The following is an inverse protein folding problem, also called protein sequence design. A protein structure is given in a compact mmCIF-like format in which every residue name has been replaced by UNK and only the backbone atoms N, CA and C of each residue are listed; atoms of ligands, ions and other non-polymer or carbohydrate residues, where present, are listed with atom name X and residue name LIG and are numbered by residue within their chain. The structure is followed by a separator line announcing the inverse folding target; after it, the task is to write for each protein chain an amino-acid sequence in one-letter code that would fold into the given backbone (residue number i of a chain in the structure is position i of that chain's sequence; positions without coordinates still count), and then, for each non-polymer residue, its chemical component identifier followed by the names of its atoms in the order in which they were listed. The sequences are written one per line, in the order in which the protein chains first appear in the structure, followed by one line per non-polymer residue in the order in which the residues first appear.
data_IF_173684235463
#
_entry.id   IF_173684235463
#
_cell.length_a   1.000
_cell.length_b   1.000
_cell.length_c   1.000
_cell.angle_alpha   90.00
_cell.angle_beta   90.00
_cell.angle_gamma   90.00
#
_symmetry.space_group_name_H-M   'P 1'
#
loop_
_entity.id
_entity.type
_entity.pdbx_description
1 polymer ?
#
# COMPACT_ATOMS: atom_id res chain seq x y z
N UNK A 1 8.16 2.18 -0.33
CA UNK A 1 7.34 2.12 -1.49
C UNK A 1 6.28 2.88 -1.23
N UNK A 2 5.59 3.41 -2.43
CA UNK A 2 4.22 4.00 -1.99
C UNK A 2 3.42 3.95 -3.81
N UNK A 3 2.10 4.17 -3.83
CA UNK A 3 1.22 4.47 -4.82
C UNK A 3 2.53 4.80 -6.29
N UNK A 4 3.00 6.49 -6.17
CA UNK A 4 4.13 6.60 -7.40
C UNK A 4 5.56 5.93 -7.30
N UNK A 5 5.71 4.64 -6.72
CA UNK A 5 6.72 3.97 -6.59
C UNK A 5 6.55 2.67 -6.40
N UNK A 6 5.86 1.77 -6.67
CA UNK A 6 5.22 0.36 -6.90
C UNK A 6 6.49 -0.67 -6.49
N UNK A 7 7.68 -0.81 -6.82
CA UNK A 7 8.71 -1.56 -7.06
C UNK A 7 8.15 -2.68 -7.07
N UNK A 8 7.30 -3.07 -8.30
CA UNK A 8 6.88 -4.77 -8.52
C UNK A 8 7.71 -5.43 -8.72
N UNK A 9 8.71 -5.64 -9.47
CA UNK A 9 9.82 -6.48 -9.84
C UNK A 9 10.53 -7.17 -8.29
N UNK A 10 10.54 -5.94 -7.70
CA UNK A 10 11.22 -6.23 -6.51
C UNK A 10 10.25 -7.14 -5.42
N UNK A 11 8.89 -6.65 -5.35
CA UNK A 11 8.30 -7.65 -4.34
C UNK A 11 7.58 -9.24 -5.64
N UNK A 12 7.62 -8.77 -6.67
CA UNK A 12 7.76 -10.90 -7.09
C UNK A 12 9.05 -11.11 -7.04
N UNK A 13 10.16 -10.56 -6.80
CA UNK A 13 11.28 -11.22 -6.36
C UNK A 13 11.03 -11.75 -5.46
N UNK A 14 10.19 -11.23 -4.44
CA UNK A 14 10.47 -11.42 -2.87
C UNK A 14 9.59 -12.12 -2.56
N UNK A 15 8.60 -12.11 -3.22
CA UNK A 15 7.05 -13.42 -3.33
C UNK A 15 8.21 -14.89 -3.56
N UNK A 16 8.49 -14.68 -4.73
CA UNK A 16 9.39 -15.78 -5.02
C UNK A 16 10.24 -16.81 -4.64
N UNK A 17 11.19 -15.96 -2.97
CA UNK A 17 11.88 -16.42 -2.29
C UNK A 17 11.35 -16.58 -0.93
N UNK A 18 9.88 -16.33 -1.44
CA UNK A 18 9.57 -15.86 0.75
C UNK A 18 9.39 -14.93 1.44
N UNK A 19 10.34 -13.71 0.85
CA UNK A 19 10.88 -12.77 1.69
C UNK A 19 9.61 -11.60 2.20
N UNK A 20 9.42 -11.38 3.56
CA UNK A 20 8.57 -9.99 3.27
C UNK A 20 9.58 -9.02 2.72
N UNK A 21 8.47 -8.35 2.08
CA UNK A 21 8.56 -7.17 2.36
C UNK A 21 7.68 -5.48 2.75
N UNK A 22 8.13 -4.59 3.52
CA UNK A 22 7.36 -3.41 4.12
C UNK A 22 8.33 -2.08 3.88
N UNK A 23 7.01 -1.46 2.89
CA UNK A 23 7.58 0.00 2.75
C UNK A 23 7.61 0.81 4.04
N UNK A 24 8.37 1.30 3.19
CA UNK A 24 9.38 2.47 3.94
C UNK A 24 7.92 3.83 3.50
N UNK A 25 8.11 4.84 4.27
CA UNK A 25 7.20 6.16 3.26
C UNK A 25 5.93 6.02 2.59
N UNK A 26 4.86 4.99 3.16
CA UNK A 26 4.01 4.82 1.86
C UNK A 26 2.76 6.24 1.57
N UNK A 27 2.78 6.88 2.18
CA UNK A 27 2.21 8.56 1.70
C UNK A 27 3.25 9.37 0.81
N UNK A 28 4.52 8.63 0.82
CA UNK A 28 5.38 9.58 0.02
C UNK A 28 6.25 10.22 0.97
N UNK A 29 6.54 10.07 1.95
CA UNK A 29 7.05 11.03 2.85
C UNK A 29 6.26 12.54 3.52
N UNK A 30 5.55 12.34 2.96
CA UNK A 30 4.92 13.89 3.77
C UNK A 30 5.23 14.25 4.40
N UNK A 31 5.18 16.00 4.84
CA UNK A 31 5.98 16.77 5.56
C UNK A 31 7.53 16.53 5.93
N UNK A 32 8.56 16.14 4.93
CA UNK A 32 9.42 16.24 4.64
C UNK A 32 10.07 16.76 3.50
N UNK A 33 11.44 17.14 3.36
CA UNK A 33 12.28 17.79 2.70
C UNK A 33 12.23 16.94 1.55
N UNK A 34 11.94 15.54 1.67
CA UNK A 34 11.78 14.17 0.50
C UNK A 34 10.70 14.18 0.08
N UNK A 35 10.00 14.53 0.61
CA UNK A 35 8.18 14.26 0.18
C UNK A 35 7.94 14.32 -1.41
N UNK A 36 7.74 13.14 -1.95
CA UNK A 36 6.99 13.11 -3.13
C UNK A 36 5.74 13.88 -2.84
N UNK A 37 4.94 14.03 -4.33
CA UNK A 37 3.72 14.32 -4.55
C UNK A 37 2.39 13.94 -4.58
N UNK A 38 2.93 12.42 -3.81
CA UNK A 38 1.44 11.26 -3.33
C UNK A 38 0.43 12.35 -2.75
N UNK A 39 0.24 12.75 -2.04
CA UNK A 39 -0.57 13.54 -1.27
C UNK A 39 -1.78 14.24 -1.95
N UNK A 40 -0.58 15.22 -2.76
CA UNK A 40 -1.15 16.48 -3.78
C UNK A 40 -1.96 15.27 -5.25
N UNK A 41 -1.56 14.19 -5.33
CA UNK A 41 -1.95 13.50 -6.71
C UNK A 41 -3.50 13.71 -7.01
N UNK A 42 -4.43 14.23 -7.92
CA UNK A 42 -5.59 14.89 -8.44
C UNK A 42 -5.78 13.26 -8.51
N UNK A 43 -5.86 12.36 -9.10
CA UNK A 43 -6.01 10.60 -8.93
C UNK A 43 -6.56 10.13 -7.67
N UNK A 44 -6.09 10.40 -6.77
CA UNK A 44 -5.99 10.36 -5.20
C UNK A 44 -7.41 10.69 -4.74
N UNK A 45 -7.13 12.27 -4.97
CA UNK A 45 -7.95 13.00 -4.56
C UNK A 45 -9.41 12.54 -5.26
N UNK A 46 -9.61 12.04 -6.31
CA UNK A 46 -10.87 11.90 -7.02
C UNK A 46 -11.25 10.59 -6.49
N UNK A 47 -10.35 9.61 -6.38
CA UNK A 47 -10.61 8.44 -5.67
C UNK A 47 -10.83 8.45 -4.11
N UNK A 48 -10.56 9.73 -3.52
CA UNK A 48 -11.22 9.71 -2.21
C UNK A 48 -12.29 10.45 -2.29
N UNK A 49 -12.48 11.20 -2.98
CA UNK A 49 -13.95 12.06 -2.93
C UNK A 49 -14.94 11.04 -3.62
N UNK A 50 -14.75 9.90 -4.03
CA UNK A 50 -15.98 8.79 -4.71
C UNK A 50 -16.16 7.85 -3.71
N UNK A 51 -14.81 7.34 -2.85
CA UNK A 51 -15.30 6.71 -1.79
C UNK A 51 -15.82 7.17 -0.14
N UNK A 52 -15.11 8.77 -0.28
CA UNK A 52 -15.79 9.39 1.55
C UNK A 52 -14.76 8.73 2.36
N UNK A 53 -13.40 8.50 1.76
CA UNK A 53 -11.97 8.36 2.39
C UNK A 53 -10.97 9.17 2.27
N UNK A 54 -9.94 9.83 3.11
CA UNK A 54 -9.29 10.62 3.23
C UNK A 54 -7.70 9.80 2.10
N UNK A 55 -7.40 10.93 1.12
CA UNK A 55 -6.11 10.56 0.43
C UNK A 55 -4.95 9.86 0.89
N UNK A 56 -4.96 9.89 2.51
CA UNK A 56 -3.75 9.00 2.87
C UNK A 56 -4.51 7.45 3.44
N UNK A 57 -6.06 7.11 3.05
CA UNK A 57 -6.47 5.67 3.07
C UNK A 57 -6.41 4.96 1.61
N UNK A 58 -6.25 6.06 1.08
CA UNK A 58 -6.47 5.73 -0.96
C UNK A 58 -4.95 5.50 -0.54
N UNK A 59 -4.20 6.35 -0.81
CA UNK A 59 -2.68 5.91 -0.73
C UNK A 59 -2.36 4.50 0.14
N UNK A 60 -2.64 4.28 1.01
CA UNK A 60 -2.38 3.48 2.05
C UNK A 60 -2.72 2.01 1.48
N UNK A 61 -3.78 2.10 0.90
CA UNK A 61 -4.87 0.93 -0.02
C UNK A 61 -4.34 0.87 -0.86
N UNK A 62 -3.95 2.27 -1.96
CA UNK A 62 -3.04 1.72 -3.49
C UNK A 62 -1.66 1.44 -3.35
N UNK A 63 -0.85 1.71 -2.29
CA UNK A 63 0.37 0.91 -1.61
C UNK A 63 0.07 -0.02 -0.92
N UNK A 64 -1.10 -1.14 -1.08
CA UNK A 64 -1.24 -2.37 -0.50
C UNK A 64 0.16 -3.42 -0.86
N UNK A 65 1.22 -3.12 -1.13
CA UNK A 65 2.16 -4.04 -1.59
C UNK A 65 3.31 -4.22 -0.25
N UNK A 66 2.15 -4.01 0.94
CA UNK A 66 2.86 -3.69 1.98
C UNK A 66 2.83 -4.09 3.65
N UNK A 67 1.39 -4.48 3.25
CA UNK A 67 1.02 -5.73 4.41
C UNK A 67 0.92 -6.60 3.68
N UNK A 68 1.11 -7.27 2.49
CA UNK A 68 0.36 -8.16 1.90
C UNK A 68 1.30 -9.91 2.51
N UNK A 69 1.49 -9.97 3.36
CA UNK A 69 2.16 -11.18 4.10
C UNK A 69 1.82 -11.40 5.31
N UNK A 70 0.85 -10.32 6.55
CA UNK A 70 0.38 -10.65 7.26
C UNK A 70 -0.41 -12.15 7.47
N UNK A 71 0.71 -13.17 7.86
CA UNK A 71 -0.29 -14.58 8.71
C UNK A 71 0.46 -15.03 9.94
N UNK A 72 -0.22 -14.18 11.05
CA UNK A 72 0.88 -14.75 12.53
C UNK A 72 0.76 -16.29 12.62
N UNK A 73 -0.12 -16.93 11.70
CA UNK A 73 -0.46 -18.07 12.56
C UNK A 73 0.28 -19.32 11.38
N UNK A 74 1.40 -18.45 10.45
CA UNK A 74 2.05 -19.23 9.30
C UNK A 74 0.83 -20.08 8.31
N UNK A 75 -0.43 -19.62 8.11
CA UNK A 75 -0.88 -20.08 6.98
C UNK A 75 -1.05 -19.02 5.75
N UNK A 76 -1.71 -19.43 4.53
CA UNK A 76 -1.90 -18.59 3.62
C UNK A 76 -1.73 -17.16 3.49
N UNK A 77 -0.84 -16.92 2.78
CA UNK A 77 -0.90 -15.07 2.76
C UNK A 77 -2.19 -14.46 2.49
N UNK A 78 -3.06 -13.30 3.22
CA UNK A 78 -4.30 -12.83 2.13
C UNK A 78 -3.31 -11.32 2.06
N UNK A 79 -4.02 -11.33 0.80
CA UNK A 79 -4.14 -9.83 0.14
C UNK A 79 -4.85 -8.52 1.47
N UNK A 80 -4.54 -7.59 1.36
CA UNK A 80 -5.05 -6.76 2.34
C UNK A 80 -7.23 -6.36 1.72
N UNK A 81 -7.28 -6.67 0.53
CA UNK A 81 -8.38 -6.75 -0.33
C UNK A 81 -9.49 -8.15 0.56
N UNK A 82 -8.61 -8.79 0.39
CA UNK A 82 -9.20 -10.52 1.15
C UNK A 82 -9.54 -10.39 2.62
N UNK A 83 -8.32 -10.01 3.42
CA UNK A 83 -8.44 -8.87 4.95
C UNK A 83 -9.86 -8.18 4.92
N UNK A 84 -10.34 -7.39 4.24
CA UNK A 84 -10.48 -5.89 4.40
C UNK A 84 -12.00 -6.76 3.97
N UNK A 85 -12.19 -7.03 3.09
CA UNK A 85 -13.72 -7.32 2.46
C UNK A 85 -14.09 -9.49 3.39
N UNK A 86 -13.63 -9.58 3.91
CA UNK A 86 -14.00 -10.43 4.82
C UNK A 86 -14.71 -9.97 6.70
N UNK A 87 -14.62 -8.78 6.58
CA UNK A 87 -14.99 -8.51 7.89
C UNK A 87 -16.47 -7.93 8.00
N UNK A 88 -17.36 -8.30 7.02
CA UNK A 88 -18.66 -7.83 6.85
C UNK A 88 -19.71 -9.25 7.49
#
# INVERSE_FOLDING_TARGET
MHVAWQQKKLVEFCKEKGIHVTAWAPLGANGSLYASAVMQSPVLNSIATAKQKSVAQVALRGSSFVEMFINPDGGQYKTLEEFWDEEQ
#
